data_IF_283723344793
#
_entry.id   IF_283723344793
#
_cell.length_a   1.000
_cell.length_b   1.000
_cell.length_c   1.000
_cell.angle_alpha   90.00
_cell.angle_beta   90.00
_cell.angle_gamma   90.00
#
_symmetry.space_group_name_H-M   'P 1'
#
loop_
_entity.id
_entity.type
_entity.pdbx_description
1 polymer ?
#
# COMPACT_ATOMS: atom_id res chain seq x y z
N UNK A 1 -14.27 -12.66 -4.62
CA UNK A 1 -13.60 -11.33 -4.28
C UNK A 1 -12.05 -11.60 -4.46
N UNK A 2 -11.08 -11.19 -4.54
CA UNK A 2 -10.03 -11.21 -4.77
C UNK A 2 -8.86 -10.17 -4.14
N UNK A 3 -8.16 -10.26 -2.93
CA UNK A 3 -7.09 -9.25 -2.74
C UNK A 3 -6.40 -8.65 -3.45
N UNK A 4 -6.34 -7.21 -3.34
CA UNK A 4 -4.71 -6.99 -4.44
C UNK A 4 -4.78 -5.84 -3.58
N UNK A 5 -3.40 -5.41 -3.75
CA UNK A 5 -2.50 -4.20 -3.58
C UNK A 5 -2.37 -3.08 -4.20
N UNK A 6 -3.06 -1.91 -4.48
CA UNK A 6 -2.93 -0.67 -5.34
C UNK A 6 -1.80 0.25 -4.20
N UNK A 7 -1.36 0.64 -5.55
CA UNK A 7 -0.43 2.13 -5.24
C UNK A 7 -0.83 2.85 -6.37
N UNK A 8 -0.05 4.35 -6.12
CA UNK A 8 -0.16 5.06 -6.88
C UNK A 8 0.83 5.67 -7.49
N UNK A 9 1.12 6.06 -8.86
CA UNK A 9 2.63 6.28 -8.98
C UNK A 9 3.09 7.82 -8.69
N UNK A 10 2.41 8.92 -8.20
CA UNK A 10 2.49 9.74 -7.68
C UNK A 10 2.08 9.90 -6.52
N UNK A 11 1.53 8.91 -5.53
CA UNK A 11 1.37 9.26 -3.68
C UNK A 11 1.86 7.39 -3.41
N UNK A 12 2.56 8.43 -2.12
CA UNK A 12 3.18 7.34 -1.00
C UNK A 12 2.16 6.39 -0.72
N UNK A 13 0.98 6.78 -0.88
CA UNK A 13 0.26 5.61 -0.17
C UNK A 13 -0.14 4.33 -1.06
N UNK A 14 -0.25 3.01 -0.47
CA UNK A 14 -0.26 1.70 -1.10
C UNK A 14 -1.51 0.63 -0.13
N UNK A 15 -2.45 0.42 -0.42
CA UNK A 15 -3.78 0.41 0.29
C UNK A 15 -4.04 -1.18 -0.35
N UNK A 16 -5.10 -2.25 0.74
CA UNK A 16 -5.02 -3.74 -0.16
C UNK A 16 -6.87 -3.18 0.02
N UNK A 17 -6.97 -3.67 -1.32
CA UNK A 17 -8.95 -3.61 -1.68
C UNK A 17 -8.92 -4.89 -2.20
N UNK A 18 -10.31 -5.42 -1.13
CA UNK A 18 -10.92 -6.69 -2.27
C UNK A 18 -11.78 -6.45 -3.60
N UNK A 19 -11.36 -6.73 -4.38
CA UNK A 19 -12.10 -6.40 -5.60
C UNK A 19 -12.77 -7.98 -6.32
N UNK A 20 -13.59 -7.64 -7.19
CA UNK A 20 -14.52 -8.69 -8.04
C UNK A 20 -13.60 -9.10 -8.72
N UNK A 21 -12.51 -10.57 -8.93
CA UNK A 21 -12.06 -11.34 -9.77
C UNK A 21 -12.54 -10.95 -11.24
N UNK A 22 -13.12 -11.01 -11.87
CA UNK A 22 -13.74 -10.63 -12.94
C UNK A 22 -13.18 -9.64 -13.98
N UNK A 23 -13.55 -8.72 -12.39
CA UNK A 23 -12.80 -6.83 -12.76
C UNK A 23 -11.16 -6.58 -12.62
N UNK A 24 -10.61 -7.39 -12.03
CA UNK A 24 -9.51 -7.24 -11.75
C UNK A 24 -8.89 -8.19 -13.28
N UNK A 25 -9.75 -9.78 -13.97
CA UNK A 25 -9.04 -10.10 -15.25
C UNK A 25 -9.23 -8.98 -15.91
N UNK A 26 -9.95 -8.06 -16.27
CA UNK A 26 -10.28 -7.25 -17.33
C UNK A 26 -9.65 -5.87 -16.78
N UNK A 27 -9.27 -5.90 -15.59
CA UNK A 27 -8.71 -4.68 -15.39
C UNK A 27 -6.60 -4.71 -16.11
N UNK A 28 -6.17 -6.09 -15.93
CA UNK A 28 -5.04 -6.85 -16.22
C UNK A 28 -5.03 -7.06 -17.60
N UNK A 29 -6.15 -7.25 -18.62
CA UNK A 29 -6.09 -7.46 -19.85
C UNK A 29 -6.20 -5.71 -20.12
N UNK A 30 -6.05 -4.72 -19.35
CA UNK A 30 -5.74 -3.49 -19.98
C UNK A 30 -6.87 -2.52 -20.07
N UNK A 31 -8.24 -3.11 -19.69
CA UNK A 31 -9.55 -2.35 -20.23
C UNK A 31 -9.54 -1.30 -19.27
N UNK A 32 -9.90 0.05 -19.59
CA UNK A 32 -10.00 1.22 -18.98
C UNK A 32 -10.84 1.78 -18.36
N UNK A 33 -12.33 0.80 -18.36
CA UNK A 33 -13.32 0.94 -17.63
C UNK A 33 -13.03 0.03 -15.95
N UNK A 34 -12.85 -1.21 -16.29
CA UNK A 34 -12.02 -1.88 -15.10
C UNK A 34 -11.36 -0.75 -14.16
N UNK A 35 -10.14 -0.64 -14.68
CA UNK A 35 -8.73 -0.19 -14.29
C UNK A 35 -9.17 1.19 -13.33
N UNK A 36 -10.13 2.03 -14.36
CA UNK A 36 -10.94 3.19 -13.50
C UNK A 36 -11.54 2.75 -11.84
N UNK A 37 -12.82 2.04 -12.10
CA UNK A 37 -13.39 1.45 -11.02
C UNK A 37 -11.94 0.75 -9.75
N UNK A 38 -11.15 0.28 -10.38
CA UNK A 38 -10.30 0.11 -9.44
C UNK A 38 -9.53 1.57 -8.46
N UNK A 39 -9.85 2.19 -9.25
CA UNK A 39 -8.77 3.73 -9.10
C UNK A 39 -10.15 4.29 -7.98
N UNK A 40 -11.24 4.13 -8.67
CA UNK A 40 -12.36 4.53 -7.46
C UNK A 40 -12.48 4.21 -6.58
N UNK A 41 -12.47 3.25 -6.20
CA UNK A 41 -12.00 2.51 -4.76
C UNK A 41 -10.65 2.90 -4.34
N UNK A 42 -9.45 2.95 -4.59
CA UNK A 42 -8.39 3.66 -4.84
C UNK A 42 -8.60 4.41 -3.90
N UNK A 43 -9.27 5.86 -4.53
CA UNK A 43 -9.15 6.71 -4.04
C UNK A 43 -10.44 7.35 -2.46
N UNK A 44 -11.39 6.33 -2.77
CA UNK A 44 -12.36 6.16 -1.49
C UNK A 44 -11.58 5.67 0.02
N UNK A 45 -11.12 4.84 -0.45
CA UNK A 45 -9.71 4.37 0.23
C UNK A 45 -9.20 4.92 1.25
N UNK A 46 -8.44 6.04 0.57
CA UNK A 46 -7.55 7.08 0.48
C UNK A 46 -7.91 8.01 1.29
N UNK A 47 -9.10 8.16 1.08
CA UNK A 47 -10.00 9.69 1.51
C UNK A 47 -9.32 10.70 0.36
N UNK A 48 -9.06 10.51 -0.67
CA UNK A 48 -8.85 10.97 -1.88
C UNK A 48 -9.43 11.67 -2.85
N UNK A 49 -9.81 13.51 -3.02
CA UNK A 49 -9.71 14.07 -4.43
C UNK A 49 -9.03 13.43 -5.57
N UNK A 50 -10.33 12.64 -6.45
CA UNK A 50 -10.02 12.59 -7.40
C UNK A 50 -9.25 13.89 -8.95
N UNK A 51 -9.04 15.23 -7.77
CA UNK A 51 -8.45 16.16 -8.60
C UNK A 51 -7.57 15.90 -8.72
N UNK A 52 -6.60 16.08 -10.24
CA UNK A 52 -6.04 15.82 -11.01
C UNK A 52 -4.66 14.49 -10.83
N UNK A 53 -5.60 13.44 -10.42
CA UNK A 53 -5.29 11.88 -10.34
C UNK A 53 -5.46 11.58 -11.18
N UNK A 54 -4.81 10.78 -12.33
CA UNK A 54 -4.91 9.78 -13.04
C UNK A 54 -5.11 8.26 -13.04
N UNK A 55 -5.93 7.90 -13.57
CA UNK A 55 -6.76 6.19 -13.07
C UNK A 55 -5.55 5.48 -13.99
N UNK A 56 -4.80 5.83 -14.80
CA UNK A 56 -3.64 4.84 -15.50
C UNK A 56 -2.53 4.80 -14.95
N UNK A 57 -2.40 6.23 -13.65
CA UNK A 57 -1.20 5.66 -12.72
C UNK A 57 -1.24 4.84 -11.74
N UNK A 58 -2.12 4.42 -11.59
CA UNK A 58 -2.60 3.08 -10.44
C UNK A 58 -1.33 2.06 -10.95
N UNK A 59 -1.21 1.45 -9.78
CA UNK A 59 -0.45 -0.34 -10.28
C UNK A 59 -1.49 -0.82 -9.18
N UNK A 60 -1.43 -1.83 -9.36
CA UNK A 60 -2.38 -3.08 -8.69
C UNK A 60 -1.53 -4.58 -8.84
N UNK A 61 -1.52 -5.52 -7.85
CA UNK A 61 -0.88 -6.50 -7.76
C UNK A 61 -1.77 -7.86 -7.26
N UNK A 62 -2.24 -9.13 -7.61
CA UNK A 62 -2.49 -10.03 -6.58
C UNK A 62 -1.98 -10.21 -5.61
N UNK A 63 -2.86 -10.44 -3.89
CA UNK A 63 -2.14 -10.68 -3.28
C UNK A 63 -2.68 -12.21 -3.16
N UNK A 64 -1.50 -13.39 -3.66
CA UNK A 64 -1.91 -14.64 -3.50
C UNK A 64 -1.95 -15.03 -2.00
N UNK A 65 -3.32 -15.93 -1.46
CA UNK A 65 -3.10 -16.71 0.07
C UNK A 65 -1.89 -17.22 -0.23
N UNK A 66 -0.89 -17.78 -1.19
CA UNK A 66 0.04 -18.37 -0.78
C UNK A 66 1.32 -17.43 -0.46
N UNK A 67 1.56 -16.14 -0.20
CA UNK A 67 2.07 -15.28 -0.01
C UNK A 67 2.23 -14.86 1.29
N UNK A 68 1.80 -15.69 2.34
CA UNK A 68 1.79 -15.34 3.51
C UNK A 68 2.88 -15.45 4.33
N UNK A 69 4.17 -15.72 3.44
CA UNK A 69 5.18 -15.00 3.96
C UNK A 69 6.15 -13.57 3.44
N UNK A 70 5.23 -13.04 3.68
CA UNK A 70 5.76 -11.78 3.94
C UNK A 70 4.76 -11.37 5.08
N UNK A 71 4.59 -11.75 6.30
CA UNK A 71 4.36 -11.47 7.90
C UNK A 71 3.69 -10.19 7.22
N UNK A 72 2.40 -9.73 7.68
CA UNK A 72 1.96 -8.75 8.32
C UNK A 72 2.38 -8.75 10.01
N UNK A 73 3.57 -8.59 9.96
CA UNK A 73 4.40 -7.70 11.15
C UNK A 73 3.17 -6.77 11.37
N UNK A 74 2.44 -6.60 11.83
CA UNK A 74 1.57 -5.76 12.31
C UNK A 74 2.44 -4.69 13.07
N UNK A 75 2.72 -3.20 12.39
CA UNK A 75 3.38 -2.54 13.04
C UNK A 75 2.98 -2.12 14.59
N UNK A 76 3.49 -2.97 15.42
CA UNK A 76 3.95 -2.85 16.49
C UNK A 76 4.50 -1.85 16.80
N UNK A 77 4.13 -0.05 16.39
CA UNK A 77 4.49 0.67 16.98
C UNK A 77 4.72 0.37 18.39
N UNK A 78 6.12 0.23 18.79
CA UNK A 78 6.47 0.41 20.35
C UNK A 78 5.84 1.10 20.38
N UNK A 79 5.20 1.37 22.06
CA UNK A 79 4.33 2.63 22.64
C UNK A 79 5.61 3.70 22.94
N UNK A 80 6.44 2.87 23.41
CA UNK A 80 8.14 3.54 23.87
C UNK A 80 8.53 4.70 23.10
N UNK A 81 8.46 5.66 23.25
CA UNK A 81 8.57 7.36 22.55
C UNK A 81 9.55 7.33 22.53
N UNK A 82 10.50 6.49 22.27
CA UNK A 82 12.41 6.39 21.66
C UNK A 82 13.25 5.64 20.79
N UNK A 83 11.96 4.98 20.20
CA UNK A 83 11.98 4.28 19.09
C UNK A 83 11.29 4.41 17.66
N UNK A 84 10.56 5.74 17.77
CA UNK A 84 9.35 6.13 16.63
C UNK A 84 10.13 6.41 15.56
N UNK A 85 10.24 5.47 14.57
CA UNK A 85 10.51 5.58 13.13
C UNK A 85 9.26 6.43 12.38
N UNK A 86 9.57 7.52 11.99
CA UNK A 86 8.32 8.74 11.17
C UNK A 86 8.19 8.10 9.92
N UNK A 87 9.01 7.15 9.43
CA UNK A 87 8.72 6.46 7.88
C UNK A 87 8.31 5.74 7.88
N UNK A 88 7.03 5.66 7.30
CA UNK A 88 6.08 4.56 7.12
C UNK A 88 7.04 3.50 6.00
N UNK A 89 6.64 2.36 5.78
CA UNK A 89 7.67 1.21 5.25
C UNK A 89 8.89 1.79 4.97
N UNK A 90 9.84 1.66 6.60
CA UNK A 90 11.37 2.18 7.28
C UNK A 90 11.70 0.49 6.84
N UNK A 91 12.41 0.39 5.49
CA UNK A 91 13.29 -0.92 5.31
C UNK A 91 14.57 -1.39 6.35
N UNK A 92 14.95 -0.38 7.47
CA UNK A 92 15.53 -0.87 8.52
C UNK A 92 14.60 -1.42 9.63
N UNK A 93 13.45 -0.59 9.88
CA UNK A 93 12.42 -1.20 10.79
C UNK A 93 11.52 -2.39 10.52
N UNK A 94 11.10 -2.42 8.87
CA UNK A 94 10.60 -3.70 8.44
C UNK A 94 11.65 -4.99 8.88
N UNK A 95 12.70 -4.56 9.01
CA UNK A 95 14.07 -5.70 8.98
C UNK A 95 14.64 -5.76 10.99
N UNK A 96 13.53 -5.17 11.54
CA UNK A 96 13.48 -5.41 12.75
C UNK A 96 14.48 -4.77 13.54
N UNK A 97 15.49 -3.91 12.62
CA UNK A 97 16.70 -2.96 13.10
C UNK A 97 16.65 -1.81 13.25
N UNK A 98 15.51 -1.02 14.25
CA UNK A 98 15.44 0.02 15.01
C UNK A 98 16.52 0.76 15.57
N UNK A 99 17.39 0.43 16.20
CA UNK A 99 18.68 0.96 16.97
C UNK A 99 19.35 1.92 15.48
N UNK A 100 19.42 1.53 14.10
CA UNK A 100 20.25 1.43 13.04
C UNK A 100 19.18 2.21 12.37
N UNK A 101 18.10 2.58 12.64
CA UNK A 101 17.58 3.30 11.40
C UNK A 101 17.61 4.99 11.47
N UNK A 102 18.10 5.12 10.41
CA UNK A 102 18.56 6.48 9.64
C UNK A 102 17.66 7.65 10.01
N UNK A 103 16.07 7.07 10.12
CA UNK A 103 14.97 8.16 10.46
C UNK A 103 14.26 8.02 12.11
N UNK A 104 15.44 7.28 12.42
CA UNK A 104 15.06 7.01 14.06
C UNK A 104 15.34 8.57 14.80
N UNK A 105 14.26 8.58 15.47
CA UNK A 105 13.94 9.93 16.24
C UNK A 105 15.19 10.58 17.29
N UNK A 106 16.07 9.89 17.70
CA UNK A 106 17.17 10.49 18.18
C UNK A 106 18.44 10.55 16.86
N UNK A 107 18.13 11.79 17.31
CA UNK A 107 19.13 12.89 16.86
C UNK A 107 19.61 13.58 18.23
N UNK A 108 20.15 13.46 19.14
CA UNK A 108 21.17 13.83 20.45
C UNK A 108 21.96 13.15 20.47
#
# INVERSE_FOLDING_TARGET
MVKIRVSHKFRKRTVELDVPEELLIKAEKGYRSPIYRIFEMYLAECNYSRKNLQAQSIKFQRIEPSFNTIKSQSFAHRTDKFSACNKENCLFCEAGHFERCPNNLHRY
#
